data_IF_881135199737
#
_entry.id   IF_881135199737
#
_cell.length_a   1.000
_cell.length_b   1.000
_cell.length_c   1.000
_cell.angle_alpha   90.00
_cell.angle_beta   90.00
_cell.angle_gamma   90.00
#
_symmetry.space_group_name_H-M   'P 1'
#
loop_
_entity.id
_entity.type
_entity.pdbx_description
1 polymer ?
#
# COMPACT_ATOMS: atom_id res chain seq x y z
N UNK A 1 6.59 14.27 17.63
CA UNK A 1 7.31 15.09 16.72
C UNK A 1 8.72 14.71 15.70
N UNK A 2 7.97 13.48 15.08
CA UNK A 2 9.59 12.79 14.53
C UNK A 2 10.27 13.49 13.19
N UNK A 3 9.08 14.06 11.88
CA UNK A 3 9.98 14.55 11.10
C UNK A 3 10.66 16.36 11.55
N UNK A 4 9.83 16.87 12.69
CA UNK A 4 10.85 17.78 13.11
C UNK A 4 11.90 17.68 13.99
N UNK A 5 12.21 16.55 15.17
CA UNK A 5 13.49 16.41 15.57
C UNK A 5 14.43 16.19 14.16
N UNK A 6 14.20 15.33 13.32
CA UNK A 6 15.30 15.55 12.17
C UNK A 6 15.11 16.62 11.54
N UNK A 7 14.52 17.44 11.55
CA UNK A 7 14.90 18.96 10.55
C UNK A 7 14.20 18.73 9.13
N UNK A 8 13.50 18.04 8.88
CA UNK A 8 12.03 17.52 8.14
C UNK A 8 11.05 18.49 8.12
N UNK A 9 9.95 18.60 7.93
CA UNK A 9 8.90 19.16 7.77
C UNK A 9 7.17 18.46 7.66
N UNK A 10 7.07 17.86 8.92
CA UNK A 10 5.74 17.14 8.91
C UNK A 10 4.15 17.36 8.54
N UNK A 11 3.55 16.85 7.51
CA UNK A 11 2.30 16.78 7.04
C UNK A 11 1.64 15.55 7.38
N UNK A 12 0.20 15.83 8.21
CA UNK A 12 -1.02 14.44 8.20
C UNK A 12 -2.25 14.58 7.13
N UNK A 13 -2.21 13.97 6.82
CA UNK A 13 -3.82 13.52 6.34
C UNK A 13 -4.60 12.37 7.26
N UNK A 14 -5.94 12.20 7.88
CA UNK A 14 -6.18 11.34 8.63
C UNK A 14 -7.70 11.08 7.77
N UNK A 15 -8.30 11.91 6.95
CA UNK A 15 -9.25 12.00 5.62
C UNK A 15 -9.05 12.18 4.55
N UNK A 16 -9.91 11.67 3.55
CA UNK A 16 -10.18 11.97 2.66
C UNK A 16 -10.14 13.64 1.68
N UNK A 17 -11.25 14.19 2.66
CA UNK A 17 -11.14 15.90 2.65
C UNK A 17 -9.77 16.88 2.86
N UNK A 18 -8.74 15.67 3.42
CA UNK A 18 -7.45 16.72 4.22
C UNK A 18 -6.71 16.08 2.84
N UNK A 19 -6.56 15.27 1.84
CA UNK A 19 -6.09 14.26 1.47
C UNK A 19 -5.06 15.66 0.40
N UNK A 20 -5.80 16.12 -0.82
CA UNK A 20 -5.31 16.94 -1.56
C UNK A 20 -4.67 18.12 -1.02
N UNK A 21 -4.96 18.57 0.01
CA UNK A 21 -4.31 20.30 0.53
C UNK A 21 -3.08 19.85 0.88
N UNK A 22 -3.21 18.13 1.59
CA UNK A 22 -1.93 17.98 2.19
C UNK A 22 -0.57 17.37 1.29
N UNK A 23 -0.97 16.92 -0.10
CA UNK A 23 -0.50 16.38 -0.99
C UNK A 23 0.39 17.76 -1.37
N UNK A 24 -0.74 18.82 -2.12
CA UNK A 24 -0.08 20.20 -2.28
C UNK A 24 0.86 20.88 -1.49
N UNK A 25 1.02 20.57 -0.38
CA UNK A 25 1.55 21.56 1.03
C UNK A 25 2.54 20.94 1.31
N UNK A 26 2.89 19.09 0.95
CA UNK A 26 4.13 18.42 0.76
C UNK A 26 5.44 18.42 -0.32
N UNK A 27 4.51 19.01 -1.93
CA UNK A 27 5.20 19.26 -3.15
C UNK A 27 5.78 20.63 -2.98
N UNK A 28 4.80 22.07 -2.38
CA UNK A 28 4.78 23.34 -2.57
C UNK A 28 6.27 23.57 -1.22
N UNK A 29 6.18 22.69 -0.68
CA UNK A 29 7.68 23.35 1.17
C UNK A 29 8.17 22.87 -0.05
N UNK A 30 9.53 24.06 1.08
CA UNK A 30 10.82 24.05 -0.22
C UNK A 30 12.08 23.08 1.02
N UNK A 31 12.20 21.66 1.00
CA UNK A 31 12.81 21.02 1.82
C UNK A 31 12.43 19.74 2.11
N UNK A 32 12.96 18.93 3.20
CA UNK A 32 12.98 17.18 3.04
C UNK A 32 10.94 17.47 4.17
N UNK A 33 10.08 16.71 3.61
CA UNK A 33 9.20 16.42 4.09
C UNK A 33 8.57 14.93 4.34
N UNK A 34 8.14 14.69 5.88
CA UNK A 34 7.64 13.35 6.25
C UNK A 34 5.86 14.17 5.74
N UNK A 35 5.22 13.03 4.66
CA UNK A 35 3.88 12.65 4.66
C UNK A 35 3.19 11.76 5.12
N UNK A 36 2.38 11.77 5.94
CA UNK A 36 1.96 10.76 6.57
C UNK A 36 0.22 10.64 6.42
N UNK A 37 -0.03 9.87 5.03
CA UNK A 37 -0.90 9.43 4.56
C UNK A 37 -1.98 8.25 5.72
N UNK A 38 -3.12 8.44 6.27
CA UNK A 38 -3.69 7.54 6.56
C UNK A 38 -4.64 6.71 5.55
N UNK A 39 -4.16 5.33 5.49
CA UNK A 39 -5.16 4.36 4.51
C UNK A 39 -5.76 3.34 5.36
N UNK A 40 -6.86 3.09 5.18
CA UNK A 40 -7.81 1.71 5.05
C UNK A 40 -6.71 0.56 5.61
N UNK A 41 -6.52 -0.10 6.47
CA UNK A 41 -5.48 -1.60 6.74
C UNK A 41 -5.80 -2.44 6.20
N UNK A 42 -7.29 -2.78 5.75
CA UNK A 42 -7.84 -3.54 5.29
C UNK A 42 -7.65 -3.56 3.50
N UNK A 43 -6.90 -3.02 2.91
CA UNK A 43 -7.00 -2.29 1.26
C UNK A 43 -5.66 -3.47 0.91
N UNK A 44 -5.92 -3.86 -0.05
CA UNK A 44 -5.28 -4.80 -0.87
C UNK A 44 -4.63 -4.70 -1.82
N UNK A 45 -3.20 -5.29 -2.17
CA UNK A 45 -3.00 -4.89 -3.85
C UNK A 45 -3.46 -6.14 -4.78
N UNK A 46 -3.93 -5.27 -5.69
CA UNK A 46 -4.83 -6.14 -6.77
C UNK A 46 -4.18 -5.98 -8.13
N UNK A 47 -3.56 -6.81 -9.30
CA UNK A 47 -4.47 -7.91 -9.09
C UNK A 47 -3.03 -8.37 -8.68
N UNK A 48 -3.03 -10.20 -7.88
CA UNK A 48 -2.03 -10.70 -6.55
C UNK A 48 -2.71 -12.39 -7.30
N UNK A 49 -1.18 -12.88 -7.68
CA UNK A 49 -1.00 -14.33 -7.92
C UNK A 49 -1.05 -15.50 -6.62
N UNK A 50 -2.16 -16.01 -6.08
CA UNK A 50 -2.11 -16.85 -4.88
C UNK A 50 -0.73 -17.42 -5.04
N UNK A 51 0.01 -17.89 -3.54
CA UNK A 51 0.82 -18.49 -3.41
C UNK A 51 0.47 -20.24 -4.07
N UNK A 52 1.36 -20.63 -4.92
CA UNK A 52 1.45 -21.78 -5.16
C UNK A 52 0.47 -21.80 -6.92
N UNK A 53 0.09 -21.12 -6.89
CA UNK A 53 -0.79 -20.85 -8.18
C UNK A 53 -0.14 -20.48 -9.29
N UNK A 54 -0.91 -20.44 -10.31
CA UNK A 54 -0.10 -20.06 -11.80
C UNK A 54 -0.18 -18.99 -12.15
N UNK A 55 0.92 -18.50 -12.87
CA UNK A 55 0.99 -16.89 -13.76
C UNK A 55 -0.45 -16.12 -13.87
N UNK A 56 -1.34 -17.69 -14.86
CA UNK A 56 -2.78 -17.42 -15.48
C UNK A 56 -3.72 -17.23 -14.21
N UNK A 57 -3.28 -17.70 -12.96
CA UNK A 57 -4.87 -17.97 -11.93
C UNK A 57 -4.39 -16.60 -11.15
N UNK A 58 -5.28 -15.56 -11.51
CA UNK A 58 -4.59 -14.30 -10.53
C UNK A 58 -5.92 -13.94 -9.91
N UNK A 59 -6.01 -13.35 -8.72
CA UNK A 59 -7.15 -12.41 -7.92
C UNK A 59 -7.14 -11.00 -8.52
N UNK A 60 -8.37 -10.58 -9.38
CA UNK A 60 -8.23 -9.52 -9.68
C UNK A 60 -8.64 -8.51 -8.93
N UNK A 61 -9.55 -8.88 -8.04
CA UNK A 61 -10.21 -7.81 -6.70
C UNK A 61 -10.64 -8.80 -5.17
N UNK A 62 -10.94 -7.88 -4.26
CA UNK A 62 -11.32 -8.68 -2.94
C UNK A 62 -11.79 -9.54 -3.06
N UNK A 63 -12.95 -9.45 -3.88
CA UNK A 63 -13.98 -10.81 -4.09
C UNK A 63 -13.56 -12.13 -4.78
N UNK A 64 -12.32 -12.33 -5.67
CA UNK A 64 -12.24 -13.26 -5.73
C UNK A 64 -11.17 -13.93 -4.90
N UNK A 65 -11.89 -15.54 -4.62
CA UNK A 65 -11.14 -16.07 -4.33
C UNK A 65 -9.95 -17.29 -4.66
N UNK A 66 -9.02 -17.44 -4.17
CA UNK A 66 -7.85 -18.19 -4.46
C UNK A 66 -8.61 -19.51 -3.96
N UNK A 67 -8.53 -20.82 -5.43
CA UNK A 67 -8.48 -22.52 -5.08
C UNK A 67 -7.48 -22.61 -4.56
N UNK A 68 -7.75 -23.30 -3.62
CA UNK A 68 -6.59 -24.29 -2.74
C UNK A 68 -5.93 -24.81 -3.50
N UNK A 69 -4.82 -23.94 -4.23
CA UNK A 69 -4.13 -24.58 -5.00
C UNK A 69 -2.48 -24.49 -4.23
N UNK A 70 -2.53 -24.96 -2.86
CA UNK A 70 -1.36 -25.60 -2.33
C UNK A 70 -0.93 -26.93 -2.55
N UNK A 71 -1.02 -27.66 -3.74
CA UNK A 71 -0.27 -28.21 -4.20
C UNK A 71 1.18 -28.77 -3.63
N UNK A 72 1.61 -29.73 -3.19
CA UNK A 72 2.56 -29.99 -2.82
C UNK A 72 4.42 -29.60 -3.66
N UNK A 73 3.90 -29.96 -5.13
CA UNK A 73 4.17 -30.10 -6.51
C UNK A 73 4.54 -28.68 -6.68
N UNK A 74 3.79 -27.28 -5.96
CA UNK A 74 3.86 -25.93 -6.44
C UNK A 74 4.98 -25.60 -5.56
N UNK A 75 5.01 -26.21 -4.07
CA UNK A 75 6.10 -25.93 -3.06
C UNK A 75 7.80 -25.91 -2.69
N UNK A 76 7.87 -26.78 -4.52
CA UNK A 76 9.30 -27.61 -4.62
C UNK A 76 10.10 -26.51 -5.74
N UNK A 77 9.08 -25.40 -6.31
CA UNK A 77 9.64 -24.40 -7.63
C UNK A 77 10.12 -23.49 -7.09
N UNK A 78 10.27 -22.48 -6.04
CA UNK A 78 10.87 -22.00 -5.18
C UNK A 78 12.17 -22.04 -4.43
#
# INVERSE_FOLDING_TARGET
>A
KLAEAFGARGFRALDMSELDDVIKATLDHPGPVIADICVDQKENCFPMIPSGAAHNEMLLGPEDKADPVTTEEGMVLV
#
